data_IF_167187373918
#
_entry.id   IF_167187373918
#
_cell.length_a   1.000
_cell.length_b   1.000
_cell.length_c   1.000
_cell.angle_alpha   90.00
_cell.angle_beta   90.00
_cell.angle_gamma   90.00
#
_symmetry.space_group_name_H-M   'P 1'
#
loop_
_entity.id
_entity.type
_entity.pdbx_description
1 polymer ?
#
# COMPACT_ATOMS: atom_id res chain seq x y z
N UNK A 1 0.11 -0.31 7.65
CA UNK A 1 -0.72 -1.11 8.33
C UNK A 1 -2.11 -0.72 8.45
N UNK A 2 -2.56 0.75 8.60
CA UNK A 2 -3.70 1.46 8.56
C UNK A 2 -4.52 1.11 7.50
N UNK A 3 -4.33 0.48 6.39
CA UNK A 3 -4.88 -0.02 5.37
C UNK A 3 -5.36 -1.55 5.21
N UNK A 4 -5.04 -2.26 6.31
CA UNK A 4 -5.26 -3.82 6.75
C UNK A 4 -5.58 -3.84 8.25
N UNK A 5 -7.04 -3.04 8.77
CA UNK A 5 -7.67 -2.95 9.72
C UNK A 5 -8.75 -3.04 9.36
N UNK A 6 -9.62 -3.32 10.17
CA UNK A 6 -10.98 -3.80 10.15
C UNK A 6 -12.16 -2.73 9.85
N UNK A 7 -11.73 -1.93 10.41
CA UNK A 7 -12.35 0.00 10.83
C UNK A 7 -11.73 1.06 9.40
N UNK A 8 -11.40 0.55 8.54
CA UNK A 8 -10.51 1.00 7.33
C UNK A 8 -11.59 0.97 6.11
N UNK A 9 -11.89 2.35 5.42
CA UNK A 9 -12.51 2.28 4.26
C UNK A 9 -12.48 1.50 2.90
N UNK A 10 -10.99 0.33 3.13
CA UNK A 10 -11.00 -0.48 2.19
C UNK A 10 -11.83 -1.22 1.93
N UNK A 11 -12.20 -1.71 0.58
CA UNK A 11 -12.76 -3.01 0.41
C UNK A 11 -12.26 -4.38 0.78
N UNK A 12 -12.96 -5.11 0.77
CA UNK A 12 -12.57 -6.64 0.91
C UNK A 12 -11.69 -7.31 -0.06
N UNK A 13 -12.03 -6.89 -1.29
CA UNK A 13 -11.18 -6.86 -2.70
C UNK A 13 -9.56 -6.34 -2.23
N UNK A 14 -9.66 -4.99 -2.06
CA UNK A 14 -8.41 -4.60 -1.97
C UNK A 14 -7.12 -4.89 -0.50
N UNK A 15 -8.32 -5.23 0.58
CA UNK A 15 -7.71 -5.84 1.04
C UNK A 15 -6.63 -7.13 0.85
N UNK A 16 -7.65 -8.14 0.37
CA UNK A 16 -7.16 -9.35 -0.46
C UNK A 16 -6.32 -9.17 -1.20
N UNK A 17 -6.29 -8.40 -2.22
CA UNK A 17 -5.09 -7.92 -2.96
C UNK A 17 -3.57 -7.25 -2.29
N UNK A 18 -3.88 -6.55 -1.50
CA UNK A 18 -2.54 -6.57 -0.57
C UNK A 18 -1.97 -7.40 0.59
N UNK A 19 -2.86 -8.39 1.04
CA UNK A 19 -2.40 -9.82 1.23
C UNK A 19 -1.37 -10.94 0.40
N UNK A 20 -1.77 -10.91 -0.92
CA UNK A 20 -1.42 -11.67 -1.43
C UNK A 20 0.01 -10.84 -2.19
N UNK A 21 0.09 -9.99 -2.15
CA UNK A 21 1.21 -9.39 -2.72
C UNK A 21 2.31 -9.22 -2.20
N UNK A 22 3.42 -9.17 -3.11
CA UNK A 22 4.85 -9.12 -2.23
C UNK A 22 5.34 -7.89 -2.20
N UNK A 23 6.66 -7.54 -2.00
CA UNK A 23 7.15 -6.47 -1.82
C UNK A 23 7.88 -5.86 -2.82
N UNK A 24 8.22 -7.15 -4.30
CA UNK A 24 8.22 -6.78 -5.56
C UNK A 24 6.87 -6.40 -6.55
N UNK A 25 6.03 -6.70 -6.10
CA UNK A 25 4.42 -6.34 -6.83
C UNK A 25 3.96 -4.78 -6.64
N UNK A 26 5.11 -4.18 -6.19
CA UNK A 26 4.48 -2.56 -6.36
C UNK A 26 5.29 -1.92 -7.84
N UNK A 27 4.73 -0.69 -7.66
CA UNK A 27 5.14 -0.23 -8.83
C UNK A 27 5.28 1.39 -8.60
N UNK A 28 6.37 2.82 -9.05
CA UNK A 28 6.45 3.59 -9.23
C UNK A 28 5.58 4.42 -10.65
N UNK A 29 4.68 5.27 -10.44
CA UNK A 29 4.12 4.96 -11.92
C UNK A 29 3.01 6.92 -11.52
N UNK A 30 2.71 7.35 -12.23
CA UNK A 30 2.85 8.59 -12.54
C UNK A 30 0.57 8.16 -12.78
N UNK A 31 0.32 7.17 -13.41
CA UNK A 31 -0.87 6.59 -14.65
C UNK A 31 -2.22 7.45 -13.51
N UNK A 32 -2.32 7.58 -11.92
CA UNK A 32 -3.52 7.94 -11.61
C UNK A 32 -3.57 9.53 -11.05
N UNK A 33 -2.77 10.28 -10.44
CA UNK A 33 -2.59 11.78 -9.79
C UNK A 33 -1.74 12.97 -10.79
N UNK A 34 -1.13 11.83 -11.69
CA UNK A 34 0.33 12.88 -12.72
C UNK A 34 1.23 13.25 -11.40
N UNK A 35 1.34 13.13 -10.32
CA UNK A 35 2.29 12.34 -9.27
C UNK A 35 2.56 11.26 -9.02
N UNK A 36 4.22 10.99 -9.14
CA UNK A 36 5.11 9.84 -8.44
C UNK A 36 4.06 8.98 -7.42
N UNK A 37 3.73 7.99 -7.35
CA UNK A 37 2.97 7.03 -6.07
C UNK A 37 3.45 5.62 -6.32
N UNK A 38 3.62 5.25 -5.61
CA UNK A 38 3.61 3.49 -5.63
C UNK A 38 2.62 2.63 -5.12
N UNK A 39 2.47 1.64 -5.53
CA UNK A 39 0.96 1.34 -5.93
C UNK A 39 1.02 -0.16 -6.41
N UNK A 40 0.49 -1.10 -6.31
CA UNK A 40 0.02 -2.32 -6.67
C UNK A 40 0.24 -2.82 -8.19
N UNK A 41 1.30 -3.15 -9.19
CA UNK A 41 1.29 -3.67 -10.01
C UNK A 41 -0.15 -4.13 -10.21
N UNK A 42 -0.72 -3.57 -12.01
CA UNK A 42 -1.64 -4.32 -12.32
C UNK A 42 -2.19 -3.65 -13.73
N UNK A 43 -2.77 -4.11 -14.84
CA UNK A 43 -3.19 -3.94 -15.80
C UNK A 43 -3.06 -2.74 -16.33
N UNK A 44 -3.69 -1.60 -15.61
CA UNK A 44 -3.65 -0.29 -15.42
C UNK A 44 -2.40 0.40 -15.73
N UNK A 45 -1.61 0.09 -14.76
CA UNK A 45 0.06 0.33 -14.60
C UNK A 45 0.87 0.01 -15.31
N UNK A 46 0.14 -1.46 -16.32
CA UNK A 46 1.07 -1.91 -17.20
C UNK A 46 0.97 -0.88 -18.43
N UNK A 47 -0.36 -0.68 -18.67
CA UNK A 47 -0.60 -0.10 -19.74
C UNK A 47 -0.24 1.36 -20.18
N UNK A 48 -0.07 2.06 -19.04
CA UNK A 48 0.54 3.79 -18.58
C UNK A 48 2.04 3.29 -18.86
N UNK A 49 2.67 2.07 -18.54
CA UNK A 49 4.18 1.86 -19.30
C UNK A 49 4.62 0.91 -20.60
N UNK A 50 3.45 1.35 -21.12
CA UNK A 50 3.79 0.21 -22.41
C UNK A 50 4.15 0.91 -23.60
N UNK A 51 5.68 0.99 -24.29
CA UNK A 51 5.80 1.73 -25.47
C UNK A 51 4.72 2.28 -26.54
N UNK A 52 4.71 3.34 -26.28
CA UNK A 52 4.01 3.37 -28.05
C UNK A 52 2.54 4.38 -27.40
N UNK A 53 2.23 4.17 -25.49
CA UNK A 53 1.40 4.50 -25.35
C UNK A 53 1.61 6.02 -24.25
N UNK A 54 0.40 6.47 -24.43
CA UNK A 54 0.40 8.15 -24.23
C UNK A 54 0.86 8.25 -22.66
N UNK A 55 2.32 9.42 -22.62
CA UNK A 55 2.71 9.29 -21.40
C UNK A 55 1.34 10.26 -20.39
N UNK A 56 1.92 9.81 -19.03
CA UNK A 56 0.66 10.48 -17.75
C UNK A 56 1.25 12.08 -17.72
N UNK A 57 -0.39 12.55 -17.98
CA UNK A 57 -0.26 14.01 -17.42
C UNK A 57 0.51 14.48 -16.50
N UNK A 58 0.73 15.77 -16.25
CA UNK A 58 0.77 16.51 -15.09
C UNK A 58 -0.10 17.02 -14.22
N UNK A 59 -0.33 16.67 -12.90
CA UNK A 59 -1.20 16.95 -11.87
C UNK A 59 -1.66 18.33 -11.96
N UNK A 60 -2.69 18.81 -11.93
CA UNK A 60 -4.16 17.80 -12.18
C UNK A 60 -5.09 16.78 -12.95
N UNK A 61 -4.09 17.35 -14.42
CA UNK A 61 -4.49 17.03 -15.43
C UNK A 61 -5.04 15.61 -15.64
N UNK A 62 -3.61 14.64 -15.34
CA UNK A 62 -4.01 13.34 -15.20
C UNK A 62 -5.11 12.70 -14.04
N UNK A 63 -5.54 13.21 -13.32
CA UNK A 63 -6.45 13.01 -12.27
C UNK A 63 -8.79 13.36 -13.07
N UNK A 64 -8.46 14.31 -14.02
CA UNK A 64 -9.13 14.58 -14.64
C UNK A 64 -9.55 13.16 -15.86
N UNK A 65 -8.24 12.77 -16.46
CA UNK A 65 -8.19 11.24 -17.33
C UNK A 65 -8.36 9.66 -16.30
N UNK A 66 -8.35 9.83 -14.93
CA UNK A 66 -7.95 8.67 -14.44
C UNK A 66 -9.51 8.56 -13.45
N UNK A 67 -9.84 9.83 -12.90
CA UNK A 67 -10.81 10.34 -12.33
C UNK A 67 -12.32 9.21 -12.14
N UNK A 68 -12.51 8.94 -13.33
CA UNK A 68 -14.06 7.78 -13.70
C UNK A 68 -13.38 6.75 -13.41
N UNK A 69 -12.36 5.98 -13.79
CA UNK A 69 -11.64 4.74 -13.38
C UNK A 69 -11.29 4.69 -12.05
N UNK A 70 -11.00 5.48 -11.09
CA UNK A 70 -11.22 5.50 -9.53
C UNK A 70 -12.42 5.49 -9.07
N UNK A 71 -12.96 6.67 -9.39
CA UNK A 71 -14.44 6.07 -9.05
C UNK A 71 -15.37 4.29 -9.29
N UNK A 72 -14.93 4.05 -10.65
CA UNK A 72 -15.47 2.55 -10.91
C UNK A 72 -14.69 1.67 -9.62
N UNK A 73 -13.95 1.56 -9.51
CA UNK A 73 -12.33 0.95 -8.66
C UNK A 73 -13.36 0.68 -6.87
N UNK A 74 -14.15 1.74 -6.67
CA UNK A 74 -14.65 2.19 -5.47
C UNK A 74 -16.78 1.74 -5.69
N UNK A 75 -16.57 2.02 -6.86
CA UNK A 75 -18.06 1.36 -6.94
C UNK A 75 -18.43 -0.02 -7.02
N UNK A 76 -17.64 -0.54 -8.18
CA UNK A 76 -17.65 -2.18 -8.68
C UNK A 76 -16.35 -2.61 -7.80
N UNK A 77 -15.50 -2.88 -6.73
CA UNK A 77 -14.62 -3.46 -6.11
C UNK A 77 -14.35 -4.70 -7.31
N UNK A 78 -15.12 -5.86 -7.14
CA UNK A 78 -15.19 -6.85 -7.29
C UNK A 78 -14.87 -7.04 -9.41
N UNK A 79 -15.41 -6.28 -10.03
CA UNK A 79 -15.44 -6.05 -11.39
C UNK A 79 -14.10 -5.46 -11.99
N UNK A 80 -13.13 -4.91 -11.39
CA UNK A 80 -12.39 -3.86 -11.86
C UNK A 80 -11.32 -3.98 -10.81
N UNK A 81 -11.19 -5.37 -10.18
CA UNK A 81 -9.75 -6.02 -9.63
C UNK A 81 -7.94 -5.60 -10.70
N UNK A 82 -8.37 -6.23 -11.66
CA UNK A 82 -7.21 -5.82 -12.32
C UNK A 82 -6.60 -4.14 -12.80
N UNK A 83 -8.00 -3.55 -12.55
CA UNK A 83 -7.27 -1.92 -12.91
C UNK A 83 -7.47 -1.27 -11.59
N UNK A 84 -7.69 -1.64 -10.31
CA UNK A 84 -7.88 -1.17 -9.33
C UNK A 84 -6.39 0.03 -8.83
N UNK A 85 -7.19 0.93 -8.38
CA UNK A 85 -5.69 1.90 -7.56
C UNK A 85 -5.70 1.79 -6.63
N UNK A 86 -4.36 0.67 -5.98
CA UNK A 86 -4.36 0.49 -4.84
C UNK A 86 -2.92 0.90 -4.36
N UNK A 87 -2.75 2.24 -3.77
CA UNK A 87 -1.99 2.66 -3.40
C UNK A 87 -1.26 1.70 -1.71
N UNK A 88 0.13 1.59 -1.96
CA UNK A 88 0.77 0.91 -1.07
C UNK A 88 2.09 1.19 -1.66
N UNK A 89 2.99 1.09 -0.29
CA UNK A 89 5.28 0.69 -0.54
C UNK A 89 4.83 -0.97 -0.59
N UNK A 90 6.39 -0.76 -0.38
CA UNK A 90 7.04 -2.18 -0.27
C UNK A 90 6.87 -2.78 0.85
N UNK A 91 6.51 -2.00 1.62
CA UNK A 91 5.76 -2.91 3.28
C UNK A 91 4.66 -3.66 2.88
N UNK A 92 3.93 -3.53 2.00
CA UNK A 92 2.63 -4.57 1.58
C UNK A 92 2.85 -5.69 1.89
N UNK A 93 4.36 -6.53 1.47
CA UNK A 93 4.86 -7.61 1.96
C UNK A 93 4.85 -8.49 3.17
N UNK A 94 4.89 -7.50 3.90
CA UNK A 94 4.42 -7.24 5.44
C UNK A 94 3.04 -7.97 5.95
N UNK A 95 2.30 -7.91 5.13
CA UNK A 95 0.87 -7.50 5.57
C UNK A 95 -0.01 -9.29 5.35
N UNK A 96 0.11 -9.71 6.33
CA UNK A 96 -0.72 -10.89 5.95
C UNK A 96 -2.10 -11.30 6.34
N UNK A 97 -2.77 -10.11 7.19
CA UNK A 97 -4.24 -10.62 7.85
C UNK A 97 -4.88 -9.06 7.99
N UNK A 98 -5.73 -8.80 7.75
CA UNK A 98 -6.92 -7.65 8.54
C UNK A 98 -6.77 -8.24 9.80
N UNK A 99 -6.33 -7.17 10.50
CA UNK A 99 -6.79 -6.85 12.16
C UNK A 99 -7.52 -5.67 12.59
N UNK A 100 -8.28 -6.09 13.73
CA UNK A 100 -8.51 -5.02 14.91
C UNK A 100 -7.43 -3.92 15.00
N UNK A 101 -8.01 -2.66 15.10
CA UNK A 101 -7.06 -1.02 15.08
C UNK A 101 -6.38 -1.34 16.03
N UNK A 102 -6.90 -1.66 17.58
CA UNK A 102 -6.81 -2.37 18.77
C UNK A 102 -5.79 -3.06 19.36
N UNK A 103 -5.35 -4.24 18.07
CA UNK A 103 -4.70 -4.75 18.35
C UNK A 103 -3.45 -4.49 17.54
N UNK A 104 -3.76 -3.45 16.73
CA UNK A 104 -2.19 -3.25 15.87
C UNK A 104 -1.81 -2.54 16.50
N UNK A 105 -2.43 -1.30 17.66
CA UNK A 105 -1.78 -0.37 18.50
C UNK A 105 -1.19 -1.65 19.40
N UNK A 106 -1.49 -2.15 20.39
CA UNK A 106 -1.65 -3.40 21.34
C UNK A 106 -0.22 -3.86 20.98
N UNK A 107 -0.07 -4.22 19.76
CA UNK A 107 1.32 -4.91 19.14
C UNK A 107 2.38 -4.16 18.65
N UNK A 108 2.34 -2.51 18.20
CA UNK A 108 2.88 -1.87 18.09
C UNK A 108 3.88 -1.13 19.42
N UNK A 109 3.26 -1.15 21.05
CA UNK A 109 3.49 -0.96 21.89
C UNK A 109 4.25 -1.91 22.50
N UNK A 110 4.06 -2.82 22.34
CA UNK A 110 4.84 -3.74 23.25
C UNK A 110 5.87 -4.32 21.98
N UNK A 111 6.22 -4.12 20.62
CA UNK A 111 7.13 -4.12 20.36
C UNK A 111 8.26 -2.90 20.43
N UNK A 112 7.68 -1.84 20.64
CA UNK A 112 8.57 -0.73 20.97
C UNK A 112 9.36 -0.74 22.58
N UNK A 113 8.45 -1.63 23.58
CA UNK A 113 8.93 -1.99 25.17
C UNK A 113 9.83 -2.97 25.09
N UNK A 114 9.83 -3.90 24.34
CA UNK A 114 10.76 -5.34 23.68
C UNK A 114 11.61 -4.45 22.99
N UNK A 115 11.92 -3.74 22.08
CA UNK A 115 13.21 -2.72 21.48
C UNK A 115 13.80 -1.99 22.11
N UNK A 116 12.68 -1.47 23.11
CA UNK A 116 14.04 -0.70 24.51
C UNK A 116 14.72 -1.77 25.77
N UNK A 117 14.02 -2.56 25.63
CA UNK A 117 14.85 -3.24 26.80
C UNK A 117 15.94 -3.89 25.77
N UNK A 118 15.58 -4.56 24.80
CA UNK A 118 16.69 -4.56 23.64
C UNK A 118 17.76 -3.87 23.66
N UNK A 119 17.61 -2.43 23.65
CA UNK A 119 18.54 -1.31 23.63
C UNK A 119 19.55 -1.18 25.20
N UNK A 120 18.54 -1.61 25.76
CA UNK A 120 18.96 -1.30 27.31
C UNK A 120 20.07 -2.35 27.59
N UNK A 121 19.65 -3.15 26.89
CA UNK A 121 20.76 -4.27 27.47
C UNK A 121 21.80 -4.69 26.30
N UNK A 122 21.91 -3.96 25.50
CA UNK A 122 22.71 -3.59 24.60
C UNK A 122 24.07 -2.56 25.03
N UNK A 123 23.73 -1.17 25.69
CA UNK A 123 23.72 -0.27 26.39
C UNK A 123 24.79 -0.57 27.60
N UNK A 124 24.17 -1.46 28.32
CA UNK A 124 24.76 -2.08 29.63
C UNK A 124 26.17 -3.59 29.46
N UNK A 125 25.97 -3.92 28.21
CA UNK A 125 27.21 -4.79 27.97
C UNK A 125 28.23 -4.04 27.30
N UNK A 126 27.80 -3.16 26.53
CA UNK A 126 29.01 -2.26 26.12
C UNK A 126 29.57 -1.39 27.11
N UNK A 127 29.31 -0.97 27.99
CA UNK A 127 29.63 -0.20 28.93
C UNK A 127 30.19 -1.09 30.29
N UNK A 128 30.14 -2.34 30.33
CA UNK A 128 31.25 -3.44 30.59
C UNK A 128 32.11 -4.02 30.14
N UNK A 129 32.97 -3.26 28.87
CA UNK A 129 33.78 -3.65 28.25
C UNK A 129 34.70 -2.25 28.50
#
# INVERSE_FOLDING_TARGET
>A
QWLMVEEAENTPVQQQAYIEAGSRDTVRSRSFTGKPCRMLKNDWTEAWQTEGNPEPLGMPLQYMVSGMAVSATHRWPDQTVDVAFNPVGQVVGQFEKVEKTGAVIERWVNEYLEATEHLDQLNEAAAGV
#
